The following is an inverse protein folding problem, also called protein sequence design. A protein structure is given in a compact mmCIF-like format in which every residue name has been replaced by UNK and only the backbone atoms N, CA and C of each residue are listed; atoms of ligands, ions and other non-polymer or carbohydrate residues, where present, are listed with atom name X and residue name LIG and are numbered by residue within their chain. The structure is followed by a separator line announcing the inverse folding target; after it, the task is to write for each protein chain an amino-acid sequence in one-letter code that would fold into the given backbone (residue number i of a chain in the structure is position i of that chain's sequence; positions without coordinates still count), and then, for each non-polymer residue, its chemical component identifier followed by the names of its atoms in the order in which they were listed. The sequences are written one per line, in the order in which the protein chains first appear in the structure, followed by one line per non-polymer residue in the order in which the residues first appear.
data_IF_303406775006
#
_entry.id   IF_303406775006
#
_cell.length_a   1.000
_cell.length_b   1.000
_cell.length_c   1.000
_cell.angle_alpha   90.00
_cell.angle_beta   90.00
_cell.angle_gamma   90.00
#
_symmetry.space_group_name_H-M   'P 1'
#
loop_
_entity.id
_entity.type
_entity.pdbx_description
1 polymer ?
#
# COMPACT_ATOMS: atom_id res chain seq x y z
N UNK A 1 11.35 5.97 -9.17
CA UNK A 1 10.24 6.70 -9.08
C UNK A 1 10.64 6.47 -7.30
N UNK A 2 10.62 7.62 -6.72
CA UNK A 2 11.12 8.13 -4.64
C UNK A 2 9.37 7.61 -4.28
N UNK A 3 8.80 6.88 -3.59
CA UNK A 3 7.78 6.82 -2.90
C UNK A 3 7.75 7.24 -1.39
N UNK A 4 6.85 7.35 -0.82
CA UNK A 4 6.18 8.15 0.20
C UNK A 4 6.93 7.02 1.65
N UNK A 5 7.23 7.54 2.69
CA UNK A 5 7.00 6.70 3.78
C UNK A 5 6.42 6.63 4.61
N UNK A 6 5.59 5.62 5.04
CA UNK A 6 6.05 4.15 5.33
C UNK A 6 6.17 3.56 3.73
N UNK A 7 6.84 3.25 3.30
CA UNK A 7 7.08 2.22 1.63
C UNK A 7 6.53 1.00 1.91
N UNK A 8 4.60 1.42 1.82
CA UNK A 8 3.73 0.24 2.22
C UNK A 8 2.90 0.08 1.47
N UNK A 9 1.86 -0.82 1.20
CA UNK A 9 1.13 -0.64 0.21
C UNK A 9 -0.16 0.80 -0.03
N UNK A 10 -0.95 0.46 1.01
CA UNK A 10 -2.05 1.28 1.34
C UNK A 10 -1.36 2.79 1.18
N UNK A 11 -0.42 2.84 1.58
CA UNK A 11 0.18 4.84 2.23
C UNK A 11 0.50 5.26 0.48
N UNK A 12 1.16 4.30 -0.22
CA UNK A 12 1.64 4.61 -1.58
C UNK A 12 0.74 4.61 -2.73
N UNK A 13 -0.12 3.56 -2.63
CA UNK A 13 -1.42 3.70 -3.52
C UNK A 13 -2.42 4.80 -3.03
N UNK A 14 -2.36 5.33 -2.47
CA UNK A 14 -2.76 6.95 -1.51
C UNK A 14 -2.02 8.41 -2.14
N UNK A 15 -0.70 7.83 -1.93
CA UNK A 15 0.02 8.98 -2.42
C UNK A 15 -0.22 9.18 -4.05
N UNK A 16 0.10 8.09 -4.90
CA UNK A 16 -0.20 7.89 -6.05
C UNK A 16 -1.81 8.24 -6.57
N UNK A 17 -2.71 7.82 -5.98
CA UNK A 17 -4.43 9.10 -6.09
C UNK A 17 -4.38 10.38 -5.66
N UNK A 18 -3.70 10.83 -4.86
CA UNK A 18 -3.67 11.89 -4.36
C UNK A 18 -2.87 13.42 -4.40
N UNK A 19 -1.42 12.42 -4.52
CA UNK A 19 -0.30 13.59 -5.23
C UNK A 19 -0.10 14.34 -3.73
N UNK A 20 -0.08 13.69 -2.55
CA UNK A 20 0.37 14.58 -1.67
C UNK A 20 1.33 13.16 -1.00
N UNK A 21 1.96 13.43 0.34
CA UNK A 21 2.34 12.94 1.27
C UNK A 21 1.40 12.40 2.18
N UNK A 22 2.12 11.16 2.88
CA UNK A 22 1.27 10.89 4.29
C UNK A 22 1.00 11.48 5.07
N UNK A 23 2.03 12.82 5.37
CA UNK A 23 1.33 13.84 6.33
C UNK A 23 0.24 14.28 5.74
N UNK A 24 0.31 14.08 4.49
CA UNK A 24 -1.42 15.23 3.86
C UNK A 24 -2.47 14.11 4.16
N UNK A 25 -2.19 13.11 3.26
CA UNK A 25 -3.38 12.29 3.15
C UNK A 25 -4.02 11.34 4.18
N UNK A 26 -3.04 11.18 5.24
CA UNK A 26 -3.69 10.61 6.93
C UNK A 26 -3.14 8.97 6.78
N UNK A 27 -3.32 8.21 5.42
CA UNK A 27 -3.28 6.89 5.70
C UNK A 27 -1.14 6.73 5.90
N UNK A 28 -1.44 5.78 7.13
CA UNK A 28 0.14 5.24 7.87
C UNK A 28 0.22 3.55 8.07
N UNK A 29 -0.90 3.13 7.48
CA UNK A 29 -1.00 1.89 7.58
C UNK A 29 -1.51 0.82 6.64
N UNK A 30 -1.96 -0.57 6.18
CA UNK A 30 -3.05 -1.17 5.80
C UNK A 30 -3.81 -1.29 6.38
N UNK A 31 -4.45 0.05 6.70
CA UNK A 31 -6.34 0.08 7.47
C UNK A 31 -5.89 1.20 8.39
N UNK A 32 -6.89 1.29 8.79
CA UNK A 32 -7.07 2.35 10.48
C UNK A 32 -6.60 1.41 11.53
N UNK A 33 -5.59 2.71 12.14
CA UNK A 33 -4.98 2.36 13.55
C UNK A 33 -6.06 2.84 14.47
N UNK A 34 -6.34 1.93 15.03
CA UNK A 34 -7.01 2.09 16.40
C UNK A 34 -6.47 1.86 18.00
N UNK A 35 -6.49 2.83 18.49
CA UNK A 35 -6.00 2.64 19.70
C UNK A 35 -6.89 2.07 20.87
N UNK A 36 -6.75 0.92 21.77
CA UNK A 36 -7.64 0.39 22.36
C UNK A 36 -7.42 0.61 23.97
N UNK A 37 -7.40 1.94 24.49
CA UNK A 37 -7.33 2.52 25.48
C UNK A 37 -5.59 1.70 26.48
N UNK A 38 -5.53 2.19 27.13
CA UNK A 38 -3.75 3.09 27.73
C UNK A 38 -3.36 1.53 28.02
N UNK A 39 -4.23 0.90 28.27
CA UNK A 39 -3.13 -0.63 28.37
C UNK A 39 -3.22 -2.07 27.06
N UNK A 40 -3.81 -1.72 26.11
CA UNK A 40 -4.08 -2.59 25.10
C UNK A 40 -3.20 -2.26 23.69
N UNK A 41 -2.46 -3.07 23.63
CA UNK A 41 -1.73 -2.91 21.85
C UNK A 41 -3.01 -2.26 20.86
N UNK A 42 -2.31 -1.23 20.50
CA UNK A 42 -3.54 -0.83 19.03
C UNK A 42 -3.80 -1.74 18.18
N UNK A 43 -4.58 -1.46 17.07
CA UNK A 43 -5.17 -2.64 16.63
C UNK A 43 -5.50 -1.82 15.01
N UNK A 44 -4.92 -2.92 13.96
CA UNK A 44 -5.51 -1.88 12.86
C UNK A 44 -6.20 -2.76 11.67
N UNK A 45 -7.60 -2.05 11.63
CA UNK A 45 -8.83 -2.02 10.97
C UNK A 45 -8.78 -2.25 9.73
N UNK A 46 -8.67 -3.23 8.84
CA UNK A 46 -8.31 -3.24 7.67
C UNK A 46 -10.42 -2.41 7.10
N UNK A 47 -10.55 -2.60 5.92
CA UNK A 47 -11.80 -2.05 4.81
C UNK A 47 -12.44 -1.43 6.03
N UNK A 48 -11.86 0.03 6.12
CA UNK A 48 -12.76 1.11 6.67
C UNK A 48 -13.13 1.84 5.44
N UNK A 49 -14.02 2.46 5.50
CA UNK A 49 -14.71 3.64 4.73
C UNK A 49 -13.67 4.59 4.21
N UNK A 50 -13.38 4.84 3.14
CA UNK A 50 -12.34 5.57 2.20
C UNK A 50 -12.19 7.20 3.45
N UNK A 51 -13.51 7.32 3.65
CA UNK A 51 -13.39 8.40 4.68
C UNK A 51 -12.61 9.14 6.36
N UNK A 52 -12.75 7.48 6.29
CA UNK A 52 -11.84 7.13 7.97
C UNK A 52 -10.46 7.17 7.55
N UNK A 53 -10.25 7.55 6.34
CA UNK A 53 -8.51 6.98 6.52
C UNK A 53 -7.88 7.86 4.95
N UNK A 54 -8.61 8.25 4.13
CA UNK A 54 -8.51 9.38 3.21
C UNK A 54 -8.56 10.86 3.54
N UNK A 55 -7.55 11.92 4.15
CA UNK A 55 -8.18 13.12 4.47
C UNK A 55 -7.92 14.03 3.65
N UNK A 56 -7.76 13.75 2.01
CA UNK A 56 -7.32 14.71 0.62
C UNK A 56 -8.50 14.07 -0.26
N UNK A 57 -9.29 14.95 -0.99
CA UNK A 57 -9.52 15.04 -2.39
C UNK A 57 -8.50 13.55 -3.15
N UNK A 58 -8.73 12.91 -3.91
CA UNK A 58 -7.88 11.72 -4.68
C UNK A 58 -8.49 12.36 -5.76
N UNK A 59 -7.43 12.09 -7.45
CA UNK A 59 -7.66 12.21 -8.78
C UNK A 59 -9.42 11.69 -9.00
N UNK A 60 -9.55 10.92 -8.76
CA UNK A 60 -10.82 9.97 -8.94
C UNK A 60 -11.89 10.16 -8.65
N UNK A 61 -11.64 11.62 -7.45
CA UNK A 61 -12.80 11.99 -6.35
C UNK A 61 -13.05 13.36 -7.86
N UNK A 62 -12.09 13.78 -7.93
CA UNK A 62 -11.87 14.85 -9.04
C UNK A 62 -12.07 14.78 -10.50
N UNK A 63 -12.09 13.59 -10.98
CA UNK A 63 -12.52 13.22 -11.95
C UNK A 63 -14.22 12.48 -12.08
N UNK A 64 -14.39 12.12 -11.11
CA UNK A 64 -16.01 11.94 -10.91
C UNK A 64 -16.58 13.62 -10.40
N UNK A 65 -16.37 14.87 -9.79
CA UNK A 65 -17.18 15.65 -10.28
C UNK A 65 -16.81 16.63 -11.21
N UNK A 66 -15.71 16.19 -11.95
CA UNK A 66 -15.81 16.95 -13.30
C UNK A 66 -16.94 16.04 -14.46
N UNK A 67 -17.81 15.23 -13.96
CA UNK A 67 -18.89 14.29 -14.59
C UNK A 67 -18.07 13.17 -15.25
N UNK A 68 -16.74 12.52 -15.49
CA UNK A 68 -16.28 12.25 -15.52
C UNK A 68 -16.61 10.87 -15.36
N UNK A 69 -16.31 9.21 -15.96
CA UNK A 69 -16.67 7.61 -15.29
C UNK A 69 -15.65 7.81 -14.84
N UNK A 70 -15.93 6.95 -13.38
CA UNK A 70 -14.55 6.22 -12.74
C UNK A 70 -14.98 4.26 -12.30
N UNK A 71 -13.95 3.79 -12.69
CA UNK A 71 -13.70 2.50 -12.53
C UNK A 71 -12.54 2.54 -11.44
N UNK A 72 -12.66 1.37 -10.57
CA UNK A 72 -11.47 0.42 -9.49
C UNK A 72 -11.71 -0.79 -9.72
N UNK A 73 -10.84 -1.61 -9.75
CA UNK A 73 -10.24 -3.60 -9.55
C UNK A 73 -9.27 -3.37 -8.73
N UNK A 74 -9.68 -3.81 -7.41
CA UNK A 74 -8.81 -3.84 -6.33
C UNK A 74 -7.47 -2.47 -5.91
N UNK A 75 -8.42 -2.20 -6.31
CA UNK A 75 -7.80 -0.38 -5.24
C UNK A 75 -8.12 -0.47 -4.41
N UNK A 76 -7.06 0.46 -3.09
CA UNK A 76 -7.06 0.36 -1.52
C UNK A 76 -7.88 1.90 -1.38
N UNK A 77 -8.03 1.25 0.08
CA UNK A 77 -8.10 2.38 1.09
C UNK A 77 -9.34 3.72 0.27
N UNK A 78 -10.16 2.48 -0.75
CA UNK A 78 -11.52 3.23 -1.64
C UNK A 78 -12.93 2.41 -0.92
N UNK A 79 -13.15 1.86 -0.05
CA UNK A 79 -14.56 1.11 0.50
C UNK A 79 -15.40 2.85 0.12
N UNK A 80 -16.23 2.06 -0.24
CA UNK A 80 -17.56 3.05 0.35
C UNK A 80 -16.94 4.84 -0.24
N UNK A 81 -16.63 4.99 -1.61
CA UNK A 81 -16.00 6.35 -1.63
C UNK A 81 -16.78 7.75 -2.21
N UNK A 82 -18.29 6.62 -2.99
CA UNK A 82 -18.87 7.40 -3.59
C UNK A 82 -18.54 8.06 -4.44
N UNK A 83 -17.53 7.58 -5.45
CA UNK A 83 -16.87 8.28 -6.49
C UNK A 83 -16.60 7.65 -7.68
N UNK A 84 -16.55 6.44 -7.25
CA UNK A 84 -16.88 5.03 -8.51
C UNK A 84 -17.79 4.58 -9.04
N UNK A 85 -18.05 4.64 -10.39
CA UNK A 85 -18.86 4.56 -11.06
C UNK A 85 -19.07 3.03 -11.33
N UNK A 86 -18.07 1.91 -11.52
CA UNK A 86 -17.45 0.80 -11.64
C UNK A 86 -16.95 0.21 -10.89
N UNK A 87 -16.76 -0.63 -10.08
CA UNK A 87 -16.15 -1.32 -8.90
C UNK A 87 -16.14 -2.62 -8.98
N UNK A 88 -15.04 -3.45 -8.74
CA UNK A 88 -14.54 -4.49 -8.33
C UNK A 88 -13.70 -4.31 -7.48
N UNK A 89 -14.09 -5.08 -6.15
CA UNK A 89 -13.42 -4.78 -4.74
C UNK A 89 -11.88 -5.74 -4.83
N UNK A 90 -11.33 -5.82 -3.66
CA UNK A 90 -10.28 -6.61 -3.40
C UNK A 90 -10.93 -8.31 -3.28
N UNK A 91 -12.33 -7.89 -2.50
CA UNK A 91 -12.87 -9.27 -1.71
C UNK A 91 -14.12 -8.99 -2.69
N UNK A 92 -14.82 -9.52 -3.81
CA UNK A 92 -16.00 -8.95 -4.82
C UNK A 92 -16.82 -8.99 -4.16
N UNK A 93 -18.01 -8.39 -4.31
CA UNK A 93 -19.60 -8.38 -3.41
C UNK A 93 -20.35 -8.98 -4.80
N UNK A 94 -20.63 -10.32 -3.87
CA UNK A 94 -21.71 -11.46 -4.35
C UNK A 94 -23.02 -10.20 -5.41
N UNK A 95 -23.57 -9.55 -4.68
CA UNK A 95 -24.43 -8.86 -5.52
C UNK A 95 -23.60 -7.50 -6.26
N UNK A 96 -22.44 -7.11 -6.37
CA UNK A 96 -21.92 -6.01 -7.06
C UNK A 96 -22.10 -5.80 -8.68
N UNK A 97 -22.36 -5.16 -8.82
CA UNK A 97 -22.75 -4.63 -10.22
C UNK A 97 -21.99 -5.23 -11.04
N UNK A 98 -20.61 -5.60 -11.52
CA UNK A 98 -19.56 -5.83 -12.47
C UNK A 98 -19.72 -7.60 -11.91
N UNK A 99 -19.64 -8.21 -10.61
CA UNK A 99 -19.83 -9.55 -10.48
C UNK A 99 -20.86 -9.90 -11.01
N UNK A 100 -22.05 -9.64 -10.97
CA UNK A 100 -23.30 -9.96 -11.55
C UNK A 100 -23.20 -9.86 -12.80
N UNK A 101 -22.09 -9.19 -13.59
CA UNK A 101 -22.34 -8.98 -15.17
C UNK A 101 -21.54 -10.08 -15.90
N UNK A 102 -20.79 -10.20 -15.13
CA UNK A 102 -19.69 -11.43 -15.32
C UNK A 102 -20.38 -12.85 -15.01
N UNK A 103 -20.83 -12.73 -14.42
CA UNK A 103 -21.46 -14.16 -13.91
C UNK A 103 -22.69 -14.48 -15.37
N UNK A 104 -23.56 -13.38 -15.90
CA UNK A 104 -24.46 -13.59 -16.75
C UNK A 104 -23.98 -13.66 -18.01
N UNK A 105 -22.58 -13.52 -18.13
CA UNK A 105 -21.39 -13.20 -19.32
C UNK A 105 -21.20 -14.64 -19.55
N UNK A 106 -21.25 -15.48 -18.20
CA UNK A 106 -20.33 -17.00 -17.90
C UNK A 106 -18.71 -16.83 -18.01
N UNK A 107 -18.53 -15.34 -17.71
CA UNK A 107 -16.99 -15.38 -17.26
C UNK A 107 -16.38 -15.96 -15.82
N UNK A 108 -17.58 -16.18 -15.10
CA UNK A 108 -17.19 -16.35 -13.66
C UNK A 108 -18.64 -17.24 -13.23
N UNK A 109 -18.61 -17.96 -12.07
CA UNK A 109 -19.21 -18.42 -11.34
C UNK A 109 -20.09 -17.86 -9.71
N UNK A 110 -20.79 -17.95 -9.75
CA UNK A 110 -21.59 -17.22 -8.72
C UNK A 110 -20.92 -17.81 -7.41
N UNK A 111 -20.26 -19.09 -7.19
CA UNK A 111 -19.66 -19.89 -6.51
C UNK A 111 -18.64 -19.54 -6.21
N UNK A 112 -17.94 -18.92 -7.43
CA UNK A 112 -16.05 -18.06 -7.42
C UNK A 112 -16.28 -17.11 -6.23
N UNK A 113 -17.45 -16.33 -6.34
CA UNK A 113 -17.58 -14.77 -6.06
C UNK A 113 -17.56 -15.44 -4.59
N UNK A 114 -18.96 -16.00 -4.00
CA UNK A 114 -18.74 -16.15 -2.96
C UNK A 114 -17.97 -16.91 -2.18
N UNK A 115 -16.82 -17.52 -2.94
CA UNK A 115 -15.76 -18.28 -2.19
C UNK A 115 -14.52 -17.73 -2.31
N UNK A 116 -14.80 -16.56 -3.26
CA UNK A 116 -13.65 -16.30 -3.49
C UNK A 116 -12.10 -16.10 -2.77
N UNK A 117 -11.97 -16.06 -1.39
CA UNK A 117 -11.35 -16.58 0.13
C UNK A 117 -11.14 -17.72 0.20
N UNK A 118 -11.45 -18.50 -0.11
CA UNK A 118 -11.68 -19.85 -0.39
C UNK A 118 -10.45 -20.80 -1.09
N UNK A 119 -9.10 -20.49 -0.47
CA UNK A 119 -8.47 -21.23 -1.45
C UNK A 119 -6.87 -20.43 -1.81
N UNK A 120 -7.31 -19.15 -1.65
CA UNK A 120 -6.03 -17.88 -1.57
C UNK A 120 -4.89 -18.23 -2.25
N UNK A 121 -5.25 -18.41 -3.62
CA UNK A 121 -4.61 -18.26 -4.70
C UNK A 121 -4.58 -17.14 -5.39
N UNK A 122 -2.94 -16.15 -4.98
CA UNK A 122 -2.90 -14.83 -5.50
C UNK A 122 -2.92 -14.91 -7.66
N UNK A 123 -2.56 -16.08 -7.87
CA UNK A 123 -2.81 -15.55 -9.47
C UNK A 123 -4.09 -15.96 -9.82
N UNK A 124 -5.20 -16.39 -9.22
CA UNK A 124 -6.62 -16.73 -9.34
C UNK A 124 -7.02 -15.30 -9.42
N UNK A 125 -6.53 -14.93 -8.13
CA UNK A 125 -6.91 -13.28 -7.93
C UNK A 125 -6.40 -12.45 -8.76
N UNK A 126 -5.41 -12.67 -9.64
CA UNK A 126 -5.19 -11.62 -10.33
C UNK A 126 -5.57 -11.84 -11.37
N UNK A 127 -5.75 -13.06 -12.20
CA UNK A 127 -6.33 -13.75 -13.26
C UNK A 127 -7.94 -13.12 -13.28
N UNK A 128 -8.92 -13.01 -11.73
CA UNK A 128 -10.40 -13.09 -11.74
C UNK A 128 -10.47 -11.03 -11.95
N UNK A 129 -9.60 -10.08 -11.60
CA UNK A 129 -9.59 -9.24 -11.13
C UNK A 129 -9.15 -8.63 -13.07
N UNK A 130 -8.21 -9.48 -13.59
CA UNK A 130 -8.32 -9.10 -14.95
C UNK A 130 -9.31 -8.67 -15.76
N UNK A 131 -9.91 -9.93 -15.76
CA UNK A 131 -11.27 -10.26 -16.32
C UNK A 131 -12.51 -9.61 -16.01
N UNK A 132 -12.18 -9.09 -14.59
CA UNK A 132 -13.06 -7.60 -14.37
C UNK A 132 -12.68 -6.60 -15.24
N UNK A 133 -11.45 -6.01 -14.96
CA UNK A 133 -10.89 -5.10 -15.58
C UNK A 133 -11.13 -4.78 -17.19
N UNK A 134 -11.01 -5.73 -17.69
CA UNK A 134 -11.37 -6.26 -19.16
C UNK A 134 -13.17 -6.12 -19.31
N UNK A 135 -13.99 -6.49 -18.87
CA UNK A 135 -14.94 -6.50 -19.25
C UNK A 135 -15.63 -5.15 -18.48
N UNK A 136 -15.15 -4.22 -17.61
CA UNK A 136 -15.65 -3.14 -17.23
C UNK A 136 -15.05 -1.91 -18.70
N UNK A 137 -13.54 -2.19 -19.30
CA UNK A 137 -13.29 -1.48 -20.47
C UNK A 137 -14.25 -1.69 -21.49
N UNK A 138 -14.48 -3.12 -21.41
CA UNK A 138 -15.28 -3.43 -22.96
C UNK A 138 -16.55 -3.16 -22.68
N UNK A 139 -17.59 -3.02 -21.65
CA UNK A 139 -18.76 -2.44 -21.57
C UNK A 139 -19.25 -1.20 -21.35
N UNK A 140 -18.34 -0.69 -20.19
CA UNK A 140 -18.99 0.86 -19.54
C UNK A 140 -17.96 1.49 -19.91
N UNK A 141 -16.54 1.50 -20.35
CA UNK A 141 -15.48 2.58 -21.65
C UNK A 141 -15.28 4.08 -20.11
N UNK A 142 -14.89 3.41 -18.70
CA UNK A 142 -14.10 4.63 -18.09
C UNK A 142 -13.67 5.56 -18.77
N UNK A 143 -13.50 7.02 -17.88
CA UNK A 143 -12.52 7.87 -18.34
C UNK A 143 -11.14 7.50 -17.78
N UNK A 144 -11.62 7.25 -16.28
CA UNK A 144 -10.42 6.94 -15.40
C UNK A 144 -11.00 5.70 -14.69
N UNK A 145 -9.46 4.74 -14.87
CA UNK A 145 -9.29 3.25 -14.44
C UNK A 145 -8.89 2.91 -13.30
N UNK A 146 -8.36 2.71 -11.99
CA UNK A 146 -7.57 2.15 -11.25
C UNK A 146 -7.69 0.62 -11.57
N UNK A 147 -6.26 -0.03 -11.25
CA UNK A 147 -6.57 -1.28 -11.48
C UNK A 147 -5.14 -1.42 -11.04
N UNK A 148 -4.96 -2.90 -9.78
CA UNK A 148 -3.94 -3.20 -9.06
C UNK A 148 -3.91 -4.81 -9.09
N UNK A 149 -2.80 -5.16 -9.25
CA UNK A 149 -2.78 -6.85 -9.47
C UNK A 149 -1.44 -7.16 -8.43
N UNK A 150 -1.58 -8.17 -7.22
CA UNK A 150 -0.48 -8.62 -6.33
C UNK A 150 0.50 -9.81 -6.56
N UNK A 151 0.00 -10.63 -7.45
CA UNK A 151 0.75 -11.47 -7.67
C UNK A 151 2.57 -11.33 -7.72
N UNK A 152 2.97 -10.09 -8.00
CA UNK A 152 4.65 -9.43 -7.75
C UNK A 152 5.02 -9.49 -6.92
N UNK A 153 3.95 -8.61 -5.57
CA UNK A 153 4.46 -8.65 -4.13
C UNK A 153 4.17 -9.87 -3.56
N UNK A 154 3.58 -10.42 -3.68
CA UNK A 154 3.22 -12.11 -2.90
C UNK A 154 4.45 -12.69 -3.40
N UNK A 155 4.94 -12.98 -4.77
CA UNK A 155 6.31 -13.69 -5.07
C UNK A 155 7.56 -13.04 -4.12
N UNK A 156 7.52 -11.49 -4.60
CA UNK A 156 9.11 -11.22 -3.97
C UNK A 156 8.80 -11.59 -2.38
N UNK A 157 7.15 -11.25 -0.87
CA UNK A 157 7.77 -11.66 0.27
C UNK A 157 7.79 -13.39 0.00
N UNK A 158 7.20 -13.91 -0.67
CA UNK A 158 7.68 -15.59 -0.30
C UNK A 158 9.06 -15.96 -1.19
N UNK A 159 9.92 -15.78 -1.84
CA UNK A 159 10.87 -16.07 -2.31
C UNK A 159 11.83 -14.91 -2.55
N UNK A 160 11.86 -13.71 -2.32
CA UNK A 160 12.86 -12.40 -2.24
C UNK A 160 12.80 -12.07 -3.10
N UNK A 161 13.27 -11.14 -3.86
CA UNK A 161 13.45 -10.20 -5.10
C UNK A 161 14.31 -10.89 -5.91
N UNK A 162 14.07 -10.72 -6.62
CA UNK A 162 15.39 -11.13 -8.06
C UNK A 162 15.16 -12.60 -8.37
N UNK A 163 14.47 -13.44 -7.30
CA UNK A 163 14.24 -15.20 -7.74
C UNK A 163 13.44 -15.36 -9.01
N UNK A 164 13.54 -16.71 -9.01
CA UNK A 164 13.15 -17.11 -9.78
C UNK A 164 11.23 -16.99 -10.08
N UNK A 165 11.00 -17.27 -8.81
CA UNK A 165 9.61 -16.73 -8.59
C UNK A 165 9.56 -15.91 -8.42
N UNK A 166 10.03 -15.06 -8.34
CA UNK A 166 9.35 -13.49 -8.68
C UNK A 166 9.59 -13.41 -10.25
N UNK A 167 10.68 -13.63 -10.80
CA UNK A 167 10.44 -13.19 -12.36
C UNK A 167 9.21 -14.14 -13.31
N UNK A 168 9.09 -15.21 -12.74
CA UNK A 168 7.75 -15.80 -13.09
C UNK A 168 6.78 -14.96 -12.71
N UNK A 169 6.27 -14.56 -11.49
CA UNK A 169 5.23 -13.48 -11.47
C UNK A 169 5.21 -12.38 -12.18
N UNK A 170 6.54 -11.36 -12.87
CA UNK A 170 6.17 -10.55 -13.30
C UNK A 170 5.76 -10.96 -14.99
N UNK A 171 6.29 -11.83 -15.58
CA UNK A 171 6.04 -12.57 -16.56
C UNK A 171 4.75 -12.82 -16.48
N UNK A 172 3.75 -13.36 -15.54
CA UNK A 172 2.30 -13.53 -15.29
C UNK A 172 1.30 -11.79 -15.47
N UNK A 173 1.98 -11.53 -15.16
CA UNK A 173 1.59 -9.52 -14.36
C UNK A 173 1.84 -9.13 -15.87
N UNK A 174 2.76 -9.28 -16.96
CA UNK A 174 3.36 -8.80 -18.32
C UNK A 174 1.73 -9.50 -18.75
N UNK A 175 1.57 -10.13 -19.07
CA UNK A 175 0.51 -11.02 -19.74
C UNK A 175 -1.05 -10.92 -19.41
N UNK A 176 -1.49 -10.46 -18.05
CA UNK A 176 -2.28 -9.17 -17.62
C UNK A 176 -2.45 -7.91 -18.28
N UNK A 177 -1.62 -7.20 -18.08
CA UNK A 177 -1.58 -5.92 -18.53
C UNK A 177 -2.42 -6.05 -20.17
N UNK A 178 -1.35 -6.70 -20.99
CA UNK A 178 -1.53 -7.65 -22.58
C UNK A 178 -3.08 -7.82 -22.53
N UNK A 179 -3.53 -8.29 -21.59
CA UNK A 179 -5.39 -8.69 -21.63
C UNK A 179 -5.71 -7.39 -21.61
N UNK A 180 -5.30 -6.23 -20.63
CA UNK A 180 -6.10 -5.00 -20.32
C UNK A 180 -5.53 -4.09 -22.29
N UNK A 181 -4.62 -4.07 -22.36
CA UNK A 181 -4.29 -3.40 -23.72
C UNK A 181 -5.35 -3.81 -25.21
N UNK A 182 -5.21 -5.16 -25.16
CA UNK A 182 -6.38 -5.90 -25.83
C UNK A 182 -7.60 -5.51 -25.82
N UNK A 183 -7.99 -5.43 -24.51
CA UNK A 183 -9.78 -5.18 -24.18
C UNK A 183 -9.70 -3.56 -24.47
N UNK A 184 -8.49 -2.75 -24.14
CA UNK A 184 -8.81 -1.22 -24.74
C UNK A 184 -8.73 -1.14 -26.07
N UNK A 185 -8.05 -1.91 -27.27
CA UNK A 185 -7.90 -2.46 -28.70
C UNK A 185 -8.99 -2.43 -29.49
N UNK A 186 -9.76 -3.98 -28.99
CA UNK A 186 -11.24 -4.47 -28.60
C UNK A 186 -12.37 -3.27 -28.66
N UNK A 187 -12.33 -2.26 -28.11
CA UNK A 187 -12.90 -1.44 -27.66
C UNK A 187 -13.00 0.09 -28.01
N UNK A 188 -12.03 0.27 -29.40
CA UNK A 188 -12.04 1.09 -29.97
C UNK A 188 -11.21 2.30 -29.38
N UNK A 189 -10.80 1.96 -28.41
CA UNK A 189 -10.35 3.18 -27.31
C UNK A 189 -8.82 3.65 -27.36
N UNK A 190 -8.38 2.47 -28.25
CA UNK A 190 -6.37 2.77 -28.59
C UNK A 190 -6.26 3.93 -28.66
N UNK A 191 -6.98 5.02 -29.78
CA UNK A 191 -6.58 6.03 -30.02
C UNK A 191 -6.70 7.56 -29.04
N UNK A 192 -7.36 7.17 -27.66
CA UNK A 192 -7.68 8.38 -26.69
C UNK A 192 -7.13 7.55 -25.39
N UNK A 193 -6.72 6.52 -25.53
CA UNK A 193 -6.25 6.01 -23.96
C UNK A 193 -5.19 6.26 -23.72
N UNK A 194 -4.60 6.72 -22.44
CA UNK A 194 -3.03 7.01 -21.66
C UNK A 194 -3.45 6.27 -21.06
N UNK A 195 -1.94 4.96 -20.96
CA UNK A 195 -2.00 3.94 -19.67
C UNK A 195 -0.56 4.45 -19.03
N UNK A 196 -0.63 4.07 -17.80
CA UNK A 196 0.28 4.51 -16.85
C UNK A 196 0.58 3.66 -16.15
N UNK A 197 1.45 3.09 -16.07
CA UNK A 197 1.88 1.34 -15.57
C UNK A 197 2.98 1.88 -14.03
N UNK A 198 2.58 1.50 -13.01
CA UNK A 198 3.27 1.82 -11.56
C UNK A 198 3.39 0.99 -10.84
N UNK A 199 3.87 1.20 -9.53
CA UNK A 199 4.06 0.28 -8.22
C UNK A 199 3.97 1.49 -7.19
N UNK A 200 3.45 0.75 -6.21
CA UNK A 200 3.73 1.62 -4.61
C UNK A 200 4.50 1.67 -4.43
N UNK A 201 5.85 0.48 -4.36
CA UNK A 201 7.26 0.06 -3.51
C UNK A 201 8.21 -0.67 -4.23
N UNK A 202 9.35 -0.89 -3.82
CA UNK A 202 10.49 -1.80 -4.60
C UNK A 202 9.94 -2.93 -3.31
N UNK A 203 11.65 -3.49 -3.33
CA UNK A 203 11.60 -4.69 -2.54
C UNK A 203 13.03 -4.90 -1.86
N UNK A 204 13.24 -4.97 -0.64
CA UNK A 204 14.55 -5.59 -0.37
C UNK A 204 14.63 -6.85 0.31
N UNK A 205 15.41 -8.12 0.26
CA UNK A 205 16.13 -8.82 0.83
C UNK A 205 16.23 -9.65 1.93
N UNK A 206 15.35 -10.13 2.72
CA UNK A 206 15.43 -10.65 4.05
C UNK A 206 16.33 -11.79 4.25
N UNK A 207 16.90 -11.77 5.54
CA UNK A 207 17.77 -12.84 6.09
C UNK A 207 17.46 -13.07 7.10
N UNK A 208 17.11 -12.42 8.00
CA UNK A 208 16.69 -12.68 9.35
C UNK A 208 15.42 -11.40 10.13
N UNK A 209 14.82 -12.22 10.35
CA UNK A 209 13.96 -11.28 11.68
C UNK A 209 13.69 -10.74 13.05
N UNK A 210 13.45 -9.45 13.46
CA UNK A 210 13.84 -8.91 14.67
C UNK A 210 12.40 -9.29 15.56
N UNK A 211 12.04 -9.66 16.55
CA UNK A 211 11.03 -9.93 17.59
C UNK A 211 11.16 -8.73 18.36
N UNK A 212 10.46 -7.32 18.33
CA UNK A 212 10.89 -6.40 19.27
C UNK A 212 9.95 -6.17 20.33
N UNK A 213 9.06 -6.89 20.28
CA UNK A 213 7.58 -6.94 20.88
C UNK A 213 8.22 -8.38 22.22
N UNK A 214 9.08 -9.18 22.07
CA UNK A 214 10.12 -9.89 23.01
C UNK A 214 11.10 -8.88 23.83
N UNK A 215 11.55 -7.96 22.74
CA UNK A 215 12.55 -7.17 24.00
C UNK A 215 11.47 -6.29 24.64
N UNK A 216 10.08 -6.01 24.76
CA UNK A 216 9.36 -5.14 25.27
C UNK A 216 8.87 -6.20 26.50
N UNK A 217 8.68 -7.32 26.05
CA UNK A 217 8.05 -8.60 27.25
C UNK A 217 9.16 -8.50 28.10
N UNK A 218 10.47 -8.85 28.09
CA UNK A 218 11.40 -9.23 28.68
C UNK A 218 11.80 -7.91 29.50
N UNK A 219 11.77 -6.75 28.97
CA UNK A 219 11.76 -5.44 29.77
C UNK A 219 10.49 -5.53 30.72
N UNK A 220 9.56 -6.12 31.13
CA UNK A 220 8.18 -5.93 31.55
C UNK A 220 7.27 -4.97 31.01
N UNK A 221 7.72 -4.23 29.76
CA UNK A 221 6.64 -3.71 29.49
C UNK A 221 5.40 -4.24 28.62
N UNK A 222 5.55 -5.59 28.62
CA UNK A 222 4.30 -6.19 27.46
C UNK A 222 4.18 -7.30 28.94
N UNK A 223 3.13 -8.13 29.14
CA UNK A 223 2.45 -8.97 30.05
C UNK A 223 1.52 -9.67 29.17
N UNK A 224 1.94 -11.30 29.30
CA UNK A 224 1.35 -12.13 28.59
C UNK A 224 0.58 -13.31 28.90
N UNK A 225 -0.91 -13.18 28.91
CA UNK A 225 -1.56 -14.68 29.07
C UNK A 225 -1.94 -15.40 27.85
N UNK A 226 -1.63 -16.60 28.48
CA UNK A 226 -1.97 -17.70 27.59
C UNK A 226 -1.74 -17.36 25.72
N UNK A 227 -0.14 -17.07 25.81
CA UNK A 227 0.27 -16.52 24.35
C UNK A 227 -0.43 -15.47 24.31
N UNK A 228 -1.13 -15.00 24.56
CA UNK A 228 -1.66 -13.62 23.89
C UNK A 228 -1.55 -12.15 24.78
N UNK A 229 -1.18 -11.23 24.42
CA UNK A 229 -0.95 -10.07 25.41
C UNK A 229 -2.11 -9.66 26.48
N UNK A 230 -2.11 -9.76 27.31
CA UNK A 230 -3.12 -9.36 28.49
C UNK A 230 -3.12 -7.90 28.42
N UNK A 231 -1.74 -7.14 29.13
CA UNK A 231 -1.69 -6.07 28.92
C UNK A 231 -0.19 -5.03 28.86
N UNK A 232 -0.16 -4.09 28.22
CA UNK A 232 1.28 -3.52 27.44
C UNK A 232 1.54 -1.98 28.33
N UNK A 233 2.20 -1.38 28.77
CA UNK A 233 2.61 0.13 28.54
C UNK A 233 3.67 0.31 27.33
N UNK A 234 3.69 -0.60 26.54
CA UNK A 234 4.13 -0.23 25.02
C UNK A 234 4.03 -1.31 24.71
N UNK A 235 3.83 -0.96 23.18
CA UNK A 235 3.93 -1.88 21.49
C UNK A 235 4.36 -1.74 20.32
N UNK A 236 4.96 -2.47 19.66
CA UNK A 236 5.45 -2.01 18.45
C UNK A 236 4.92 -2.85 17.47
N UNK A 237 3.80 -1.62 16.50
CA UNK A 237 2.97 -1.93 15.81
C UNK A 237 4.10 -2.45 14.41
N UNK A 238 4.24 -3.33 13.44
CA UNK A 238 5.46 -3.92 12.64
C UNK A 238 5.01 -3.56 11.48
N UNK A 239 6.27 -3.25 10.35
CA UNK A 239 4.98 -2.93 8.94
C UNK A 239 6.27 -3.55 7.66
N UNK A 240 6.72 -4.85 8.32
CA UNK A 240 8.06 -4.73 7.20
C UNK A 240 9.67 -4.51 7.75
N UNK A 241 9.98 -4.07 7.00
CA UNK A 241 11.53 -2.96 7.13
C UNK A 241 11.10 -1.68 8.26
N UNK A 242 9.99 -1.39 8.24
CA UNK A 242 10.11 -0.41 9.85
C UNK A 242 8.87 -0.85 10.82
N UNK A 243 9.00 -0.07 12.15
CA UNK A 243 7.93 -0.31 12.96
C UNK A 243 7.79 1.10 13.61
N UNK A 244 6.42 1.17 14.06
CA UNK A 244 5.88 2.06 14.97
C UNK A 244 5.94 1.37 16.71
N UNK A 245 6.67 2.53 16.96
CA UNK A 245 6.78 2.62 18.85
C UNK A 245 5.67 3.15 19.43
N UNK A 246 4.45 2.77 20.30
CA UNK A 246 3.40 3.26 20.81
C UNK A 246 3.49 2.75 22.68
N UNK A 247 3.47 4.24 22.88
CA UNK A 247 3.33 4.33 24.32
C UNK A 247 1.52 4.01 24.59
N UNK A 248 1.50 3.36 24.93
CA UNK A 248 -0.20 2.69 25.24
C UNK A 248 -1.04 3.55 25.84
N UNK A 249 -0.87 4.20 26.86
CA UNK A 249 -1.37 5.52 28.23
C UNK A 249 -0.45 6.61 27.55
N UNK A 250 -1.15 7.77 26.79
CA UNK A 250 -0.66 8.58 26.32
C UNK A 250 0.25 9.29 27.44
N UNK A 251 -0.35 9.63 28.41
CA UNK A 251 0.07 10.32 30.30
C UNK A 251 1.33 10.08 30.46
N UNK A 252 1.85 8.75 29.64
CA UNK A 252 3.37 8.16 30.50
C UNK A 252 4.29 8.09 29.53
N UNK A 253 3.89 8.85 28.18
CA UNK A 253 5.24 8.89 27.26
C UNK A 253 5.93 9.46 28.12
N UNK A 254 6.44 11.00 28.62
CA UNK A 254 7.47 11.14 28.78
C UNK A 254 8.09 10.81 29.45
N UNK A 255 7.74 9.87 30.53
CA UNK A 255 8.12 8.54 31.66
C UNK A 255 8.59 7.40 30.77
N UNK A 256 8.08 6.55 29.54
CA UNK A 256 8.74 5.65 29.46
C UNK A 256 9.68 5.38 27.99
N UNK A 257 9.63 6.76 27.29
CA UNK A 257 10.03 6.52 26.19
C UNK A 257 11.73 7.06 26.21
N UNK A 258 12.40 7.38 27.34
CA UNK A 258 13.25 7.72 27.51
C UNK A 258 13.79 6.04 28.32
N UNK A 259 12.77 5.14 28.45
CA UNK A 259 13.26 3.95 28.30
C UNK A 259 13.06 2.38 27.28
N UNK A 260 12.04 3.05 26.65
CA UNK A 260 11.83 2.49 25.49
C UNK A 260 12.81 2.64 24.24
N UNK A 261 13.14 3.94 24.18
CA UNK A 261 13.89 4.56 23.05
C UNK A 261 15.52 3.53 22.93
N UNK A 262 16.22 3.50 24.34
CA UNK A 262 17.13 2.23 24.08
C UNK A 262 17.08 0.91 23.91
N UNK A 263 15.86 0.83 24.14
CA UNK A 263 15.46 -0.91 24.29
C UNK A 263 15.79 -1.02 22.50
N UNK A 264 14.47 -0.61 21.82
CA UNK A 264 14.73 -0.23 20.68
C UNK A 264 15.86 0.03 20.02
N UNK A 265 16.66 0.59 20.24
CA UNK A 265 18.14 0.84 19.25
C UNK A 265 19.31 0.16 19.69
N UNK A 266 18.69 -0.93 20.93
CA UNK A 266 20.10 -2.16 21.39
C UNK A 266 19.95 -3.24 20.60
N UNK A 267 18.64 -3.20 19.83
CA UNK A 267 18.23 -4.86 18.82
C UNK A 267 19.02 -4.80 17.86
N UNK A 268 19.57 -5.81 17.90
CA UNK A 268 20.56 -6.48 16.65
C UNK A 268 19.79 -6.05 15.48
N UNK A 269 19.86 -5.33 14.23
CA UNK A 269 19.08 -5.30 13.50
C UNK A 269 18.61 -4.19 13.23
N UNK A 270 18.00 -3.45 14.49
CA UNK A 270 17.78 -1.81 14.09
C UNK A 270 18.67 -0.78 13.46
N UNK A 271 18.36 -0.18 12.52
CA UNK A 271 19.40 0.95 11.84
C UNK A 271 18.93 2.21 12.55
N UNK A 272 17.96 2.63 12.38
CA UNK A 272 17.75 3.84 12.88
C UNK A 272 16.47 3.90 13.61
N UNK A 273 16.69 4.90 14.86
CA UNK A 273 14.95 5.32 15.93
C UNK A 273 14.95 6.65 15.35
N UNK A 274 13.90 7.28 15.33
CA UNK A 274 13.09 8.50 15.12
C UNK A 274 12.72 8.71 16.37
N UNK A 275 12.33 9.96 16.74
CA UNK A 275 11.36 10.72 17.57
C UNK A 275 10.34 10.92 16.74
N UNK A 276 8.49 10.69 16.85
CA UNK A 276 8.25 11.26 16.05
C UNK A 276 7.89 12.69 16.24
N UNK A 277 8.73 13.94 16.35
CA UNK A 277 8.66 15.29 16.20
C UNK A 277 9.29 15.13 14.83
N UNK A 278 10.02 14.28 14.29
CA UNK A 278 10.82 14.40 13.07
C UNK A 278 10.21 13.64 12.41
N UNK A 279 9.17 12.86 12.27
CA UNK A 279 8.33 12.70 11.22
C UNK A 279 8.14 13.18 10.19
N UNK A 280 7.94 14.38 10.31
CA UNK A 280 7.78 15.21 9.26
C UNK A 280 9.01 15.20 8.01
N UNK A 281 10.03 14.95 8.49
CA UNK A 281 11.52 15.22 7.58
C UNK A 281 11.39 14.07 6.69
N UNK A 282 10.69 12.52 6.98
CA UNK A 282 9.92 11.84 6.35
C UNK A 282 8.90 11.83 5.34
N UNK A 283 8.25 13.00 5.33
CA UNK A 283 6.97 12.80 4.87
C UNK A 283 5.55 12.30 5.36
N UNK A 284 6.12 12.17 7.08
CA UNK A 284 4.68 11.76 7.98
C UNK A 284 4.32 12.57 9.09
N UNK A 285 3.25 12.57 9.46
CA UNK A 285 2.71 13.96 10.18
C UNK A 285 3.41 13.22 11.71
N UNK A 286 3.18 14.25 12.65
CA UNK A 286 3.04 14.01 14.02
C UNK A 286 2.26 13.37 14.57
N UNK A 287 2.51 12.80 16.07
CA UNK A 287 1.39 12.60 17.05
C UNK A 287 0.58 13.15 17.28
N UNK A 288 0.58 14.31 16.90
CA UNK A 288 -0.65 15.65 17.59
C UNK A 288 -1.44 16.14 16.20
N UNK A 289 -0.84 15.53 14.40
CA UNK A 289 -1.61 15.90 13.31
C UNK A 289 -2.34 14.46 13.36
N UNK A 290 -1.58 13.26 13.43
CA UNK A 290 -2.67 11.87 13.42
C UNK A 290 -2.16 11.34 14.37
N UNK A 291 -3.17 10.84 15.12
CA UNK A 291 -3.53 9.79 15.93
C UNK A 291 -2.61 8.28 16.16
N UNK A 292 -2.45 8.25 14.21
CA UNK A 292 -2.37 7.09 14.17
C UNK A 292 -0.70 7.00 14.04
N UNK A 293 0.08 7.67 14.05
CA UNK A 293 1.30 8.08 14.26
C UNK A 293 2.08 7.28 15.60
N UNK A 294 3.10 6.87 15.31
CA UNK A 294 4.16 5.84 16.28
C UNK A 294 4.98 7.62 17.14
N UNK A 295 4.74 7.03 18.77
CA UNK A 295 5.79 7.78 19.23
C UNK A 295 7.09 7.73 18.93
N UNK A 296 8.18 6.46 18.22
CA UNK A 296 9.10 6.39 17.70
C UNK A 296 8.56 5.63 16.51
N UNK A 297 9.92 5.86 15.23
CA UNK A 297 9.99 5.27 14.03
C UNK A 297 11.02 4.75 14.19
N UNK A 298 10.76 3.08 14.00
CA UNK A 298 12.14 2.41 13.75
C UNK A 298 12.40 2.00 12.18
N UNK A 299 13.36 1.58 11.72
CA UNK A 299 13.85 1.42 10.66
C UNK A 299 14.79 -0.10 10.59
N UNK A 300 14.49 -0.67 9.98
CA UNK A 300 15.97 -1.87 10.02
C UNK A 300 16.79 -2.04 9.06
N UNK A 301 18.12 -2.81 9.55
CA UNK A 301 19.22 -2.60 8.45
C UNK A 301 19.02 -3.52 7.25
N UNK A 302 19.53 -3.42 6.14
CA UNK A 302 20.02 -4.27 5.03
C UNK A 302 19.44 -5.59 5.61
N UNK A 303 18.85 -6.64 4.83
CA UNK A 303 18.66 -8.17 5.15
C UNK A 303 17.78 -8.29 6.61
N UNK A 304 17.49 -7.55 7.39
CA UNK A 304 16.47 -7.21 8.32
C UNK A 304 15.35 -6.85 8.09
N UNK A 305 13.86 -7.96 9.13
CA UNK A 305 13.14 -7.20 9.08
C UNK A 305 11.90 -7.29 9.99
N UNK A 306 10.92 -6.86 10.64
CA UNK A 306 10.76 -6.44 12.11
C UNK A 306 9.19 -7.43 11.98
N UNK A 307 9.30 -8.40 12.92
CA UNK A 307 8.24 -9.25 13.43
C UNK A 307 6.80 -9.11 14.27
N UNK A 308 5.76 -9.61 14.05
CA UNK A 308 5.17 -9.00 15.30
C UNK A 308 4.93 -10.30 15.95
N UNK A 309 6.07 -10.91 16.76
CA UNK A 309 6.56 -11.66 17.55
C UNK A 309 5.82 -11.69 19.21
N UNK A 310 5.09 -11.95 20.58
CA UNK A 310 5.37 -11.92 22.07
C UNK A 310 5.87 -12.69 22.42
N UNK A 311 6.36 -14.15 21.45
CA UNK A 311 6.10 -15.21 22.69
C UNK A 311 8.17 -16.00 22.51
N UNK A 312 8.18 -16.70 23.15
CA UNK A 312 9.64 -16.71 23.07
C UNK A 312 10.57 -16.22 23.18
N UNK A 313 12.02 -16.50 23.25
CA UNK A 313 13.05 -15.72 23.58
C UNK A 313 14.23 -15.26 22.94
N UNK A 314 13.89 -15.85 21.70
CA UNK A 314 14.80 -15.30 20.66
C UNK A 314 14.14 -13.43 20.34
N UNK A 315 15.24 -12.59 20.40
CA UNK A 315 15.05 -11.47 19.79
C UNK A 315 15.03 -11.36 18.29
N UNK A 316 15.98 -11.96 17.51
CA UNK A 316 16.78 -11.96 16.60
C UNK A 316 16.39 -13.53 15.85
N UNK A 317 16.06 -13.94 14.83
CA UNK A 317 15.79 -15.00 14.07
C UNK A 317 15.86 -15.20 12.78
N UNK A 318 16.55 -16.61 11.95
CA UNK A 318 16.15 -16.82 10.47
C UNK A 318 14.97 -16.96 9.83
N UNK A 319 15.22 -16.00 8.76
CA UNK A 319 13.70 -15.19 7.98
C UNK A 319 12.95 -16.63 7.19
N UNK A 320 12.05 -17.07 7.55
CA UNK A 320 11.92 -18.47 6.52
C UNK A 320 10.49 -18.10 5.99
N UNK A 321 10.21 -18.53 4.85
CA UNK A 321 9.09 -18.36 3.96
C UNK A 321 8.45 -16.80 4.02
N UNK A 322 9.82 -16.10 4.52
CA UNK A 322 9.12 -14.47 4.65
C UNK A 322 10.80 -14.01 3.49
N UNK A 323 10.99 -14.04 2.78
CA UNK A 323 12.30 -13.85 1.69
C UNK A 323 12.59 -12.16 1.71
N UNK A 324 11.58 -11.73 1.42
CA UNK A 324 11.63 -10.00 0.76
C UNK A 324 10.78 -9.58 1.37
N UNK A 325 11.17 -8.32 1.65
CA UNK A 325 9.60 -7.37 1.91
C UNK A 325 9.93 -6.11 1.56
N UNK A 326 9.04 -4.91 1.66
CA UNK A 326 9.24 -3.24 1.84
C UNK A 326 9.54 -2.94 2.95
N UNK A 327 8.82 -1.43 3.50
CA UNK A 327 8.51 -0.57 4.41
C UNK A 327 10.39 -0.25 4.99
N UNK A 328 11.94 -0.07 4.16
CA UNK A 328 12.28 0.85 4.34
C UNK A 328 12.10 2.10 3.97
N UNK A 329 13.12 2.90 4.45
CA UNK A 329 13.07 4.28 4.18
C UNK A 329 13.43 4.77 2.78
N UNK A 330 11.97 5.42 2.46
CA UNK A 330 11.89 5.86 0.78
C UNK A 330 13.32 6.52 0.08
N UNK A 331 14.04 7.16 1.08
CA UNK A 331 15.07 7.22 0.48
C UNK A 331 16.44 6.08 -0.18
N UNK A 332 16.00 5.01 0.19
CA UNK A 332 16.72 3.85 -0.56
C UNK A 332 16.19 3.68 -1.52
N UNK A 333 17.33 3.46 -2.90
CA UNK A 333 16.63 3.54 -4.51
C UNK A 333 16.73 1.70 -4.06
N UNK A 334 16.51 1.11 -3.44
CA UNK A 334 15.84 -0.62 -4.02
C UNK A 334 14.46 0.00 -3.62
N UNK A 335 13.54 0.78 -3.02
CA UNK A 335 12.25 1.20 -2.96
C UNK A 335 12.03 1.77 -3.92
N UNK A 336 12.78 2.50 -4.79
CA UNK A 336 12.18 2.70 -6.12
C UNK A 336 10.99 2.22 -6.82
N UNK A 337 9.55 2.94 -6.79
CA UNK A 337 9.40 2.41 -7.74
C UNK A 337 8.98 2.79 -9.14
N UNK A 338 8.79 1.24 -10.24
CA UNK A 338 8.84 1.85 -11.80
C UNK A 338 7.61 2.94 -12.24
N UNK A 339 7.83 3.62 -13.56
CA UNK A 339 6.81 4.28 -13.85
C UNK A 339 6.83 4.26 -15.42
N UNK A 340 5.52 3.73 -15.84
CA UNK A 340 6.12 3.90 -17.23
C UNK A 340 4.65 4.71 -17.68
N UNK A 341 4.54 5.63 -18.84
CA UNK A 341 3.80 5.90 -19.49
C UNK A 341 3.68 5.48 -21.24
N UNK A 342 2.74 5.28 -21.51
CA UNK A 342 2.37 4.84 -22.92
C UNK A 342 0.49 5.42 -23.66
N UNK A 343 0.75 5.48 -24.92
CA UNK A 343 -0.60 5.75 -25.22
C UNK A 343 -1.23 6.90 -25.65
N UNK A 344 -1.92 7.44 -26.28
CA UNK A 344 -2.32 8.81 -26.79
C UNK A 344 -2.07 9.74 -25.36
N UNK A 345 -1.65 10.99 -26.61
CA UNK A 345 -1.10 11.92 -25.81
C UNK A 345 1.09 12.12 -25.44
N UNK A 346 1.06 10.53 -25.51
CA UNK A 346 2.67 10.36 -25.23
C UNK A 346 3.44 10.50 -26.17
N UNK A 347 4.39 10.84 -25.25
CA UNK A 347 5.68 11.04 -26.47
C UNK A 347 6.83 10.00 -26.10
N UNK A 348 7.61 9.13 -27.53
CA UNK A 348 8.05 8.15 -27.75
C UNK A 348 9.60 8.41 -27.16
N UNK A 349 10.18 7.08 -26.49
CA UNK A 349 11.55 7.88 -26.15
C UNK A 349 11.94 8.61 -25.52
N UNK A 350 10.76 9.02 -24.59
CA UNK A 350 11.44 10.15 -23.12
C UNK A 350 11.83 9.18 -22.57
N UNK A 351 12.74 9.27 -21.80
CA UNK A 351 13.62 8.86 -20.29
C UNK A 351 13.37 10.04 -19.20
N UNK A 352 12.57 9.85 -18.27
CA UNK A 352 12.42 10.75 -17.35
C UNK A 352 13.99 10.86 -16.17
N UNK A 353 14.27 11.59 -15.44
CA UNK A 353 14.96 11.57 -14.41
C UNK A 353 14.34 10.93 -13.47
N UNK A 354 14.92 10.67 -11.89
CA UNK A 354 14.12 10.16 -11.38
C UNK A 354 13.04 11.34 -10.52
N UNK A 355 11.95 10.72 -10.56
CA UNK A 355 10.46 11.46 -9.94
C UNK A 355 9.84 10.64 -8.69
N UNK A 356 8.96 11.53 -8.34
CA UNK A 356 8.27 10.62 -7.35
C UNK A 356 6.56 10.61 -7.05
N UNK A 357 6.41 9.45 -6.40
CA UNK A 357 4.76 9.16 -6.73
C UNK A 357 3.79 10.06 -6.69
N UNK A 358 3.98 11.30 -5.59
CA UNK A 358 3.25 12.75 -5.47
C UNK A 358 2.94 13.20 -6.79
N UNK A 359 3.85 12.70 -8.03
CA UNK A 359 3.80 13.50 -9.53
C UNK A 359 2.89 12.86 -10.21
N UNK A 360 2.32 11.52 -10.00
CA UNK A 360 1.33 10.58 -10.50
C UNK A 360 0.04 11.50 -10.39
N UNK A 361 -0.74 11.60 -9.28
CA UNK A 361 -1.91 12.16 -9.63
C UNK A 361 -2.38 14.24 -10.60
N UNK A 362 -1.21 14.47 -10.45
CA UNK A 362 -1.61 15.75 -11.08
C UNK A 362 -1.03 15.35 -12.59
N UNK A 363 -0.16 14.47 -12.62
CA UNK A 363 -0.23 14.23 -14.45
C UNK A 363 -0.94 13.52 -15.23
N UNK A 364 -1.87 12.93 -14.36
CA UNK A 364 -3.17 12.07 -14.36
C UNK A 364 -4.60 13.53 -14.55
N UNK A 365 -4.54 14.06 -13.96
CA UNK A 365 -5.04 15.58 -14.15
C UNK A 365 -4.91 16.24 -14.91
N UNK A 366 -3.12 16.64 -15.40
CA UNK A 366 -3.40 17.58 -16.88
C UNK A 366 -3.78 16.51 -18.08
N UNK A 367 -3.62 15.01 -18.35
CA UNK A 367 -4.08 13.84 -19.57
C UNK A 367 -5.33 13.83 -19.37
N UNK A 368 -6.23 14.19 -18.20
CA UNK A 368 -7.73 14.60 -18.36
C UNK A 368 -8.38 15.73 -18.24
N UNK A 369 -7.49 16.50 -18.64
CA UNK A 369 -7.89 18.13 -18.94
C UNK A 369 -9.04 18.76 -17.75
N UNK A 370 -8.51 18.21 -16.21
CA UNK A 370 -9.37 18.23 -15.00
C UNK A 370 -8.53 19.20 -13.98
N UNK A 371 -8.84 19.92 -13.31
CA UNK A 371 -8.29 20.88 -12.12
C UNK A 371 -7.98 20.26 -11.38
N UNK A 372 -6.50 20.17 -10.75
CA UNK A 372 -6.46 18.94 -9.32
C UNK A 372 -5.49 20.02 -8.37
N UNK A 373 -5.69 21.23 -8.08
CA UNK A 373 -4.99 22.05 -7.07
C UNK A 373 -4.61 21.65 -5.96
N UNK A 374 -5.20 20.53 -5.03
CA UNK A 374 -4.86 19.80 -3.98
C UNK A 374 -3.07 19.12 -3.79
N UNK A 375 -2.71 18.99 -5.39
CA UNK A 375 -1.69 17.85 -5.43
C UNK A 375 -0.75 18.96 -5.09
N UNK A 376 0.82 18.24 -5.05
CA UNK A 376 1.89 19.11 -4.44
C UNK A 376 3.19 18.43 -5.42
N UNK A 377 2.58 17.28 -6.22
CA UNK A 377 3.61 16.80 -6.77
C UNK A 377 3.54 17.37 -8.11
N UNK A 378 4.77 17.43 -9.29
CA UNK A 378 4.95 18.66 -10.27
C UNK A 378 4.16 17.69 -11.40
N UNK A 379 4.11 18.20 -12.19
CA UNK A 379 3.05 17.81 -13.56
C UNK A 379 4.25 17.02 -14.32
N UNK A 380 4.27 15.63 -14.75
CA UNK A 380 5.66 15.27 -15.68
C UNK A 380 4.95 15.42 -17.22
N UNK A 381 5.27 16.98 -17.56
CA UNK A 381 5.10 17.49 -18.76
C UNK A 381 5.83 17.32 -20.00
N UNK A 382 6.79 16.83 -19.60
CA UNK A 382 7.77 16.27 -20.59
C UNK A 382 7.38 14.93 -21.03
N UNK A 383 6.60 14.07 -20.78
CA UNK A 383 6.05 13.12 -21.55
C UNK A 383 4.82 13.33 -22.58
N UNK A 384 4.02 14.85 -22.59
CA UNK A 384 3.51 14.68 -23.49
C UNK A 384 3.57 15.77 -24.97
N UNK A 385 2.67 15.07 -25.88
CA UNK A 385 3.12 15.52 -26.85
C UNK A 385 3.18 17.25 -27.47
#
# INVERSE_FOLDING_TARGET
MTVSNPSITWINHTTIATGVTPRKHGVLFNGLLVRRGPTLPPKVEPWRDKADLVHTPTIYDAAYKAGLKTAQIDWVAILNSGTINYEFLEIPKPDGQIEQELIKAGIITADEVQNFMKGKNIVWNDWMWTQAGCHIIEKHKPNLMFFHLLGTDAANHNHGPGSTGSHSAYAYTDKFIGDILTSIEKSGLRDRTTVIVTTDHGFKKVNKVIHPNVALRQAGLIRIKDSKVESCDAYIMVQGGMAFVYITDPTKKAELLPVVKPICAGLEGVAEVFDSVDAPKLGMPTTEENQAMGDLILFAKTGFAFKDICTGEELVADSKNYLGTHGYPASDPELDGMFIAWGYGIKQGVKLDRIANIDVAPTIAESLGIPFPTAEGRILREIFK
#
